data_IF_330740778068
#
_entry.id   IF_330740778068
#
_cell.length_a   1.000
_cell.length_b   1.000
_cell.length_c   1.000
_cell.angle_alpha   90.00
_cell.angle_beta   90.00
_cell.angle_gamma   90.00
#
_symmetry.space_group_name_H-M   'P 1'
#
loop_
_entity.id
_entity.type
_entity.pdbx_description
1 polymer ?
#
# COMPACT_ATOMS: atom_id res chain seq x y z
N UNK A 1 -18.05 -26.96 -89.21
CA UNK A 1 -18.91 -26.00 -89.78
C UNK A 1 -19.12 -24.67 -88.57
N UNK A 2 -18.61 -23.83 -88.23
CA UNK A 2 -18.89 -21.97 -88.79
C UNK A 2 -19.89 -21.74 -88.37
N UNK A 3 -19.62 -21.36 -86.94
CA UNK A 3 -19.84 -19.75 -86.83
C UNK A 3 -21.08 -19.38 -86.88
N UNK A 4 -21.70 -18.25 -85.48
CA UNK A 4 -21.73 -16.94 -85.48
C UNK A 4 -22.48 -16.08 -84.55
N UNK A 5 -22.05 -16.21 -83.35
CA UNK A 5 -22.22 -14.69 -82.11
C UNK A 5 -24.02 -13.97 -82.59
N UNK A 6 -24.08 -13.61 -81.12
CA UNK A 6 -24.64 -12.28 -80.80
C UNK A 6 -24.85 -12.50 -79.34
N UNK A 7 -23.59 -11.10 -78.97
CA UNK A 7 -24.39 -9.87 -78.23
C UNK A 7 -25.48 -9.76 -77.51
N UNK A 8 -25.60 -9.00 -76.57
CA UNK A 8 -25.12 -8.15 -75.66
C UNK A 8 -25.88 -7.78 -74.25
N UNK A 9 -25.62 -7.54 -73.81
CA UNK A 9 -25.94 -6.64 -72.22
C UNK A 9 -27.36 -7.38 -70.97
N UNK A 10 -27.12 -7.08 -69.74
CA UNK A 10 -26.84 -6.56 -68.52
C UNK A 10 -26.99 -6.89 -67.75
N UNK A 11 -26.54 -7.01 -66.33
CA UNK A 11 -27.26 -6.08 -65.27
C UNK A 11 -27.31 -7.57 -63.97
N UNK A 12 -26.39 -7.44 -63.10
CA UNK A 12 -26.76 -7.78 -61.98
C UNK A 12 -25.68 -8.33 -60.72
N UNK A 13 -25.61 -6.88 -59.91
CA UNK A 13 -24.77 -6.99 -59.11
C UNK A 13 -25.30 -7.60 -57.63
N UNK A 14 -24.10 -8.27 -56.24
CA UNK A 14 -23.95 -8.16 -55.64
C UNK A 14 -24.08 -9.58 -55.19
N UNK A 15 -22.76 -10.13 -54.37
CA UNK A 15 -21.92 -10.09 -53.32
C UNK A 15 -22.50 -10.93 -52.03
N UNK A 16 -22.22 -11.75 -51.55
CA UNK A 16 -21.71 -12.64 -49.89
C UNK A 16 -20.98 -13.83 -50.33
N UNK A 17 -19.56 -13.50 -49.77
CA UNK A 17 -18.83 -14.43 -49.72
C UNK A 17 -18.37 -13.97 -47.78
N UNK A 18 -19.61 -15.06 -47.07
CA UNK A 18 -19.15 -15.39 -45.59
C UNK A 18 -17.91 -15.93 -45.37
N UNK A 19 -17.31 -15.11 -44.84
CA UNK A 19 -15.64 -15.88 -44.00
C UNK A 19 -16.10 -16.14 -42.79
N UNK A 20 -16.34 -17.72 -42.47
CA UNK A 20 -16.36 -17.98 -40.99
C UNK A 20 -15.30 -17.28 -40.43
N UNK A 21 -15.13 -16.90 -39.53
CA UNK A 21 -14.05 -16.01 -38.37
C UNK A 21 -14.61 -16.77 -37.24
N UNK A 22 -13.82 -18.14 -36.54
CA UNK A 22 -13.85 -18.82 -35.32
C UNK A 22 -12.85 -18.43 -34.38
N UNK A 23 -13.49 -16.79 -33.97
CA UNK A 23 -12.78 -16.19 -32.70
C UNK A 23 -13.56 -17.14 -31.51
N UNK A 24 -11.90 -17.77 -31.11
CA UNK A 24 -11.95 -18.43 -30.07
C UNK A 24 -12.15 -17.78 -29.31
N UNK A 25 -12.92 -17.51 -28.17
CA UNK A 25 -12.80 -16.87 -26.55
C UNK A 25 -11.54 -16.79 -26.14
N UNK A 26 -10.42 -16.63 -26.04
CA UNK A 26 -9.57 -16.26 -24.73
C UNK A 26 -10.19 -16.03 -23.59
N UNK A 27 -11.04 -16.56 -22.80
CA UNK A 27 -11.10 -16.84 -21.62
C UNK A 27 -9.68 -16.47 -20.51
N UNK A 28 -9.38 -15.14 -20.19
CA UNK A 28 -8.34 -15.43 -19.50
C UNK A 28 -8.39 -15.29 -18.42
N UNK A 29 -8.89 -16.75 -17.61
CA UNK A 29 -8.92 -16.72 -16.27
C UNK A 29 -8.17 -15.53 -15.86
N UNK A 30 -8.79 -14.22 -14.43
CA UNK A 30 -8.19 -13.97 -14.05
C UNK A 30 -7.27 -14.42 -12.63
N UNK A 31 -6.16 -14.49 -12.27
CA UNK A 31 -5.62 -14.90 -11.58
C UNK A 31 -6.30 -15.73 -10.29
N UNK A 32 -6.01 -16.58 -9.37
CA UNK A 32 -7.38 -16.27 -8.51
C UNK A 32 -6.36 -15.80 -7.23
N UNK A 33 -6.72 -15.10 -6.94
CA UNK A 33 -6.70 -14.12 -5.19
C UNK A 33 -6.44 -15.40 -4.08
N UNK A 34 -4.89 -15.18 -3.77
CA UNK A 34 -4.36 -16.25 -2.64
C UNK A 34 -5.34 -15.70 -1.35
N UNK A 35 -6.38 -16.06 -0.79
CA UNK A 35 -6.37 -15.82 0.07
C UNK A 35 -5.20 -15.87 1.06
N UNK A 36 -4.90 -15.63 2.02
CA UNK A 36 -4.06 -15.43 3.11
C UNK A 36 -4.67 -14.81 4.41
N UNK A 37 -4.44 -15.49 5.46
CA UNK A 37 -4.97 -14.72 6.80
C UNK A 37 -3.98 -15.45 7.64
N UNK A 38 -2.35 -14.56 8.37
CA UNK A 38 -1.43 -14.84 8.57
C UNK A 38 -1.40 -13.80 9.49
N UNK A 39 -1.06 -13.64 10.74
CA UNK A 39 -0.21 -13.38 12.24
C UNK A 39 1.09 -14.07 12.32
N UNK A 40 2.28 -12.98 12.80
CA UNK A 40 3.80 -13.75 12.90
C UNK A 40 3.90 -12.33 13.63
N UNK A 41 4.58 -13.13 15.01
CA UNK A 41 5.47 -11.98 15.78
C UNK A 41 6.87 -12.60 16.09
N UNK A 42 7.70 -11.86 15.61
CA UNK A 42 8.91 -11.97 15.83
C UNK A 42 9.41 -10.81 16.70
N UNK A 43 10.52 -11.43 17.61
CA UNK A 43 11.17 -10.30 18.59
C UNK A 43 12.98 -10.62 18.26
N UNK A 44 13.50 -9.76 18.16
CA UNK A 44 15.17 -9.41 18.58
C UNK A 44 15.53 -8.80 20.06
N UNK A 45 16.42 -9.67 20.64
CA UNK A 45 16.36 -9.09 22.10
C UNK A 45 18.18 -9.92 22.44
N UNK A 46 18.70 -8.88 23.08
CA UNK A 46 20.32 -9.05 23.68
C UNK A 46 20.58 -8.54 25.22
N UNK A 47 21.47 -8.68 25.46
CA UNK A 47 22.22 -7.87 26.64
C UNK A 47 23.93 -7.68 26.05
N UNK A 48 24.12 -7.53 26.48
CA UNK A 48 26.05 -6.95 26.38
C UNK A 48 26.68 -7.48 27.01
N UNK A 49 26.41 -8.61 28.31
CA UNK A 49 27.69 -9.45 28.68
C UNK A 49 27.35 -10.78 27.73
N UNK A 50 26.02 -11.13 26.96
CA UNK A 50 26.55 -12.58 26.96
C UNK A 50 27.19 -12.73 25.42
N UNK A 51 28.11 -14.29 25.51
CA UNK A 51 29.51 -13.91 24.59
C UNK A 51 28.75 -14.25 22.97
N UNK A 52 27.36 -14.55 22.88
CA UNK A 52 26.95 -14.67 21.29
C UNK A 52 25.42 -14.37 21.25
N UNK A 53 25.67 -13.12 20.72
CA UNK A 53 24.27 -12.28 20.60
C UNK A 53 23.77 -12.31 19.35
N UNK A 54 22.39 -12.45 19.46
CA UNK A 54 21.60 -12.44 18.02
C UNK A 54 21.04 -11.07 17.66
N UNK A 55 21.62 -10.38 16.78
CA UNK A 55 20.98 -8.93 16.31
C UNK A 55 20.45 -8.60 15.21
N UNK A 56 19.93 -9.73 14.81
CA UNK A 56 18.93 -9.85 13.85
C UNK A 56 17.99 -11.15 13.72
N UNK A 57 16.98 -10.52 13.58
CA UNK A 57 15.89 -12.00 13.35
C UNK A 57 14.84 -11.29 12.03
N UNK A 58 14.59 -12.50 11.16
CA UNK A 58 13.74 -12.22 10.19
C UNK A 58 12.69 -13.09 10.15
N UNK A 59 11.31 -12.02 9.68
CA UNK A 59 10.16 -12.90 9.36
C UNK A 59 9.54 -12.82 7.96
N UNK A 60 8.90 -13.99 7.29
CA UNK A 60 8.64 -14.13 6.12
C UNK A 60 6.89 -12.82 5.95
N UNK A 61 6.99 -12.21 5.11
CA UNK A 61 5.88 -11.00 4.69
C UNK A 61 4.93 -11.95 3.09
N UNK A 62 4.09 -12.77 3.36
CA UNK A 62 3.38 -13.42 2.39
C UNK A 62 3.02 -12.51 0.98
N UNK A 63 3.57 -13.42 -0.11
CA UNK A 63 3.43 -12.97 -1.68
C UNK A 63 4.43 -12.01 -1.79
N UNK A 64 5.25 -10.90 -0.37
CA UNK A 64 5.86 -9.69 -0.95
C UNK A 64 7.96 -9.95 -1.08
N UNK A 65 7.77 -10.74 0.30
CA UNK A 65 9.42 -11.36 0.54
C UNK A 65 9.60 -11.02 2.37
N UNK A 66 10.69 -10.61 2.46
CA UNK A 66 10.67 -10.68 4.23
C UNK A 66 11.27 -9.26 4.85
N UNK A 67 11.40 -8.96 5.86
CA UNK A 67 11.48 -8.34 6.80
C UNK A 67 12.95 -8.70 8.21
N UNK A 68 13.29 -7.87 8.02
CA UNK A 68 14.57 -8.05 9.12
C UNK A 68 14.24 -6.75 10.36
N UNK A 69 14.31 -7.39 11.41
CA UNK A 69 14.68 -6.48 12.45
C UNK A 69 16.38 -6.81 13.20
N UNK A 70 16.34 -5.75 12.93
CA UNK A 70 18.43 -5.52 13.58
C UNK A 70 18.24 -4.21 14.45
N UNK A 71 18.61 -5.08 15.77
CA UNK A 71 18.96 -4.71 17.02
C UNK A 71 20.52 -4.06 17.11
N UNK A 72 21.30 -3.29 16.90
CA UNK A 72 22.82 -2.97 17.01
C UNK A 72 22.88 -1.54 17.17
N UNK A 73 23.91 -1.38 17.98
CA UNK A 73 24.02 0.19 18.78
C UNK A 73 23.65 1.05 17.33
N UNK A 74 24.72 1.10 16.11
CA UNK A 74 25.38 1.74 14.69
C UNK A 74 24.27 1.51 13.77
N UNK A 75 23.49 -0.19 13.43
CA UNK A 75 22.72 -0.09 12.50
C UNK A 75 21.31 -0.95 13.40
N UNK A 76 20.64 0.17 14.32
CA UNK A 76 19.21 -0.15 14.69
C UNK A 76 18.33 0.38 13.68
N UNK A 77 17.61 -1.10 12.96
CA UNK A 77 16.41 -0.91 11.58
C UNK A 77 15.71 -1.53 11.92
N UNK A 78 14.18 -1.77 10.78
CA UNK A 78 13.67 -2.45 10.13
C UNK A 78 13.85 -2.35 8.84
N UNK A 79 13.78 -3.40 8.01
CA UNK A 79 14.60 -3.67 6.85
C UNK A 79 13.86 -4.69 5.76
N UNK A 80 13.07 -4.39 4.35
CA UNK A 80 12.25 -4.93 3.82
C UNK A 80 13.59 -5.37 2.71
N UNK A 81 13.34 -6.77 2.38
CA UNK A 81 13.68 -7.38 1.50
C UNK A 81 12.72 -8.46 0.48
N UNK A 82 12.56 -7.57 -0.84
CA UNK A 82 10.80 -8.88 -1.51
C UNK A 82 11.62 -9.76 -2.05
N UNK A 83 10.77 -10.34 -2.59
CA UNK A 83 11.15 -11.48 -3.55
C UNK A 83 11.21 -11.34 -5.19
N UNK A 84 10.76 -10.44 -5.98
CA UNK A 84 10.66 -9.91 -6.79
C UNK A 84 11.14 -8.03 -6.51
N UNK A 85 11.83 -8.19 -7.42
CA UNK A 85 12.38 -6.84 -7.54
C UNK A 85 11.74 -5.71 -8.51
N UNK A 86 11.09 -6.41 -9.41
CA UNK A 86 10.70 -5.66 -11.05
C UNK A 86 9.06 -5.32 -10.20
N UNK A 87 8.66 -5.96 -9.33
CA UNK A 87 7.46 -5.71 -8.94
C UNK A 87 7.88 -3.93 -7.98
N UNK A 88 7.31 -2.82 -7.41
CA UNK A 88 7.67 -1.87 -6.65
C UNK A 88 7.00 -2.39 -5.35
N UNK A 89 7.94 -2.48 -4.25
CA UNK A 89 7.94 -2.85 -2.83
C UNK A 89 7.70 -1.76 -1.75
N UNK A 90 6.47 -1.47 -0.92
CA UNK A 90 7.16 -0.26 -0.27
C UNK A 90 6.19 -0.72 1.31
N UNK A 91 7.68 -0.36 2.21
CA UNK A 91 6.75 -0.04 3.55
C UNK A 91 6.99 0.90 4.35
N UNK A 92 5.57 1.52 4.03
CA UNK A 92 5.40 2.50 5.26
C UNK A 92 5.30 2.43 6.38
N UNK A 93 6.02 3.31 7.41
CA UNK A 93 5.44 3.57 8.55
C UNK A 93 5.53 4.85 9.39
N UNK A 94 4.67 5.29 10.01
CA UNK A 94 4.62 6.05 11.45
C UNK A 94 5.49 5.77 12.72
N UNK A 95 6.37 6.57 12.90
CA UNK A 95 7.34 5.99 14.35
C UNK A 95 6.70 7.14 15.07
N UNK A 96 6.26 6.64 16.15
CA UNK A 96 6.59 7.18 17.40
C UNK A 96 7.02 7.43 18.46
N UNK A 97 7.67 8.62 18.99
CA UNK A 97 9.15 8.84 19.54
C UNK A 97 9.01 9.53 21.03
N UNK A 98 9.55 9.41 21.95
CA UNK A 98 9.40 10.53 22.91
C UNK A 98 11.14 10.84 22.72
N UNK A 99 11.27 12.03 22.43
CA UNK A 99 12.52 13.19 22.42
C UNK A 99 12.17 14.41 22.75
N UNK A 100 13.45 14.79 23.48
CA UNK A 100 13.44 15.40 24.55
C UNK A 100 12.36 16.03 25.33
N UNK A 101 11.49 15.25 26.21
CA UNK A 101 10.14 15.64 26.85
C UNK A 101 9.45 15.70 25.90
N UNK A 102 9.19 15.68 24.55
CA UNK A 102 7.99 15.81 23.70
C UNK A 102 7.71 14.59 22.94
N UNK A 103 6.37 13.99 22.43
CA UNK A 103 5.92 12.67 21.76
C UNK A 103 6.24 13.21 20.27
N UNK A 104 6.86 12.90 19.27
CA UNK A 104 7.21 13.21 18.01
C UNK A 104 6.66 12.10 17.22
N UNK A 105 6.34 11.96 16.24
CA UNK A 105 5.84 11.20 14.78
C UNK A 105 7.29 11.76 13.70
N UNK A 106 7.41 10.22 12.89
CA UNK A 106 7.97 10.20 11.73
C UNK A 106 7.48 9.46 10.39
N UNK A 107 6.52 9.90 9.45
CA UNK A 107 6.11 8.86 8.58
C UNK A 107 7.27 8.43 7.29
N UNK A 108 7.98 7.64 7.09
CA UNK A 108 8.90 7.30 6.75
C UNK A 108 8.04 6.12 5.55
N UNK A 109 8.86 6.28 4.21
CA UNK A 109 8.55 4.96 3.50
C UNK A 109 10.15 4.48 2.92
N UNK A 110 10.27 3.12 3.04
CA UNK A 110 11.36 2.36 2.74
C UNK A 110 10.92 1.67 1.27
N UNK A 111 11.84 2.05 0.19
CA UNK A 111 10.59 1.47 -1.74
C UNK A 111 12.37 0.63 -1.87
N UNK A 112 11.84 -0.61 -2.18
CA UNK A 112 12.42 -1.49 -3.12
C UNK A 112 11.76 -1.41 -4.41
N UNK A 113 12.35 -1.03 -5.66
CA UNK A 113 12.03 -0.98 -7.05
C UNK A 113 13.50 -0.99 -8.01
N UNK A 114 12.60 -1.29 -9.21
CA UNK A 114 13.96 -1.52 -10.08
C UNK A 114 13.68 0.02 -11.01
N UNK A 115 12.48 0.36 -11.43
CA UNK A 115 12.49 1.53 -12.14
C UNK A 115 11.78 3.03 -11.04
N UNK A 116 12.41 4.07 -10.89
CA UNK A 116 11.56 4.59 -10.55
C UNK A 116 10.97 5.73 -10.48
N UNK A 117 10.50 5.46 -11.73
CA UNK A 117 9.47 6.26 -12.89
C UNK A 117 9.15 5.13 -13.71
N UNK A 118 7.87 5.75 -14.42
CA UNK A 118 7.44 4.76 -16.26
C UNK A 118 8.25 5.22 -16.93
N UNK A 119 9.20 6.09 -16.98
CA UNK A 119 10.49 6.81 -18.00
C UNK A 119 12.05 6.10 -17.61
N UNK A 120 12.21 5.16 -16.71
CA UNK A 120 13.16 4.79 -16.33
C UNK A 120 13.79 3.77 -16.97
N UNK A 121 15.44 3.48 -17.22
CA UNK A 121 15.71 2.53 -17.75
C UNK A 121 16.10 1.74 -17.29
N UNK A 122 15.71 1.48 -16.20
CA UNK A 122 16.38 0.61 -14.93
C UNK A 122 17.07 0.70 -13.95
N UNK A 123 18.06 1.16 -14.37
CA UNK A 123 19.19 2.29 -13.95
C UNK A 123 19.23 3.44 -12.74
N UNK A 124 17.79 3.54 -12.74
CA UNK A 124 17.53 4.40 -11.22
C UNK A 124 17.04 3.44 -10.32
N UNK A 125 16.85 2.53 -10.16
CA UNK A 125 16.53 1.37 -9.46
C UNK A 125 17.22 1.34 -7.65
N UNK A 126 16.50 1.54 -6.58
CA UNK A 126 17.32 0.75 -5.30
C UNK A 126 17.68 -0.53 -5.39
N UNK A 127 18.69 -0.27 -4.42
CA UNK A 127 19.48 -2.10 -4.19
C UNK A 127 18.19 -2.65 -3.77
N UNK A 128 18.59 -4.44 -3.50
CA UNK A 128 17.83 -5.53 -3.05
C UNK A 128 16.78 -5.49 -1.83
N UNK A 129 17.33 -4.30 -1.11
CA UNK A 129 16.52 -3.90 -0.16
C UNK A 129 16.58 -2.76 0.89
N UNK A 130 15.65 -2.16 1.33
CA UNK A 130 15.22 -0.99 1.79
C UNK A 130 14.79 -1.11 3.03
N UNK A 131 15.45 0.49 4.26
CA UNK A 131 15.29 0.01 5.62
C UNK A 131 14.76 1.67 5.86
N UNK A 132 14.57 1.77 6.92
CA UNK A 132 13.97 2.56 7.79
C UNK A 132 15.38 2.23 9.36
N UNK A 133 15.90 3.69 9.48
CA UNK A 133 16.36 3.67 10.64
C UNK A 133 15.72 4.03 11.66
N UNK A 134 16.38 3.54 13.12
CA UNK A 134 15.26 3.81 14.57
C UNK A 134 16.26 4.72 15.26
N UNK A 135 17.64 4.48 15.21
CA UNK A 135 18.58 5.19 16.01
C UNK A 135 19.09 6.49 15.34
N UNK A 136 19.09 7.44 15.82
CA UNK A 136 20.33 7.97 15.13
C UNK A 136 22.02 7.81 14.95
N UNK A 137 22.52 8.43 13.96
CA UNK A 137 24.40 7.69 13.44
C UNK A 137 24.63 8.18 14.73
N UNK A 138 24.66 9.53 14.47
CA UNK A 138 25.56 10.48 15.48
C UNK A 138 25.31 11.83 16.17
N UNK A 139 25.07 12.52 17.33
CA UNK A 139 25.46 11.30 18.31
C UNK A 139 25.13 10.19 18.25
N UNK A 140 25.13 8.74 18.35
CA UNK A 140 24.15 7.24 18.88
C UNK A 140 23.26 7.76 20.23
N UNK A 141 22.03 7.30 20.05
CA UNK A 141 21.33 7.47 21.04
C UNK A 141 21.32 6.77 22.56
N UNK A 142 22.20 6.61 23.47
CA UNK A 142 22.22 5.81 24.52
C UNK A 142 20.97 5.36 25.06
N UNK A 143 19.89 5.55 25.16
CA UNK A 143 18.71 5.45 25.13
C UNK A 143 17.61 5.79 24.35
N UNK A 144 16.15 4.92 23.80
CA UNK A 144 15.46 5.07 22.86
C UNK A 144 14.61 3.93 23.13
N UNK A 145 13.21 4.18 22.77
CA UNK A 145 12.02 4.30 23.08
C UNK A 145 10.87 4.09 22.41
N UNK A 146 10.05 3.47 21.55
CA UNK A 146 8.99 3.69 20.96
C UNK A 146 8.36 2.83 20.00
N UNK A 147 7.25 3.39 19.11
CA UNK A 147 6.48 2.11 18.27
C UNK A 147 6.35 3.20 16.94
N UNK A 148 5.69 1.98 16.18
CA UNK A 148 5.42 2.08 14.77
C UNK A 148 4.30 1.33 14.55
N UNK A 149 3.65 1.87 13.82
CA UNK A 149 2.69 1.08 12.79
C UNK A 149 3.05 1.10 11.21
N UNK A 150 2.33 0.25 10.60
CA UNK A 150 3.23 0.37 8.72
C UNK A 150 2.29 -0.74 8.01
N UNK A 151 2.67 -0.26 6.75
CA UNK A 151 2.14 -1.51 5.91
C UNK A 151 2.66 -1.70 4.99
N UNK A 152 3.13 -2.86 4.52
CA UNK A 152 3.98 -3.42 3.68
C UNK A 152 3.40 -4.21 2.70
N UNK A 153 3.21 -3.55 0.98
CA UNK A 153 2.56 -3.74 0.24
C UNK A 153 3.09 -4.02 -1.36
N UNK A 154 3.58 -4.66 -1.92
CA UNK A 154 3.81 -4.99 -3.25
C UNK A 154 3.10 -4.73 -4.56
N UNK A 155 3.48 -3.86 -5.60
CA UNK A 155 2.43 -3.26 -6.99
C UNK A 155 3.26 -3.95 -7.71
N UNK A 156 2.54 -3.85 -9.59
CA UNK A 156 3.63 -3.63 -10.37
C UNK A 156 4.61 -2.83 -10.68
N UNK A 157 5.62 -2.48 -10.95
CA UNK A 157 6.62 -1.73 -11.31
C UNK A 157 6.07 -0.50 -11.95
N UNK A 158 6.75 0.71 -11.56
CA UNK A 158 6.33 1.74 -12.33
C UNK A 158 6.02 2.00 -14.09
N UNK A 159 7.14 1.23 -14.03
CA UNK A 159 7.31 1.04 -15.85
C UNK A 159 6.38 -0.01 -16.67
N UNK A 160 5.26 -0.76 -15.42
CA UNK A 160 4.29 -1.33 -15.86
C UNK A 160 2.75 -0.71 -15.63
N UNK A 161 1.96 -1.30 -16.37
CA UNK A 161 0.08 -0.66 -15.52
C UNK A 161 -0.01 -1.15 -14.31
N UNK A 162 -0.59 -0.26 -13.20
CA UNK A 162 -0.55 -0.33 -12.16
C UNK A 162 -1.88 -1.41 -11.40
N UNK A 163 -2.99 -1.73 -12.41
CA UNK A 163 -3.86 -2.52 -12.54
C UNK A 163 -4.82 -2.82 -11.73
N UNK A 164 -5.32 -1.18 -11.24
CA UNK A 164 -6.68 -0.92 -10.34
C UNK A 164 -6.60 -1.63 -8.37
N UNK A 165 -7.38 -2.27 -8.28
CA UNK A 165 -7.34 -3.06 -7.20
C UNK A 165 -5.95 -3.87 -6.93
N UNK A 166 -6.25 -3.88 -5.94
CA UNK A 166 -5.07 -4.90 -5.27
C UNK A 166 -5.43 -6.29 -5.60
N UNK A 167 -4.26 -6.79 -6.28
CA UNK A 167 -4.13 -8.48 -6.66
C UNK A 167 -2.88 -8.71 -5.34
N UNK A 168 -2.12 -8.41 -5.07
CA UNK A 168 -0.75 -8.92 -4.12
C UNK A 168 -1.73 -8.85 -2.24
N UNK A 169 -0.76 -9.88 -1.64
CA UNK A 169 -1.60 -9.65 -0.40
C UNK A 169 -0.72 -8.09 -0.14
N UNK A 170 -1.09 -7.29 1.17
CA UNK A 170 -1.08 -6.39 1.87
C UNK A 170 -1.01 -6.60 3.60
N UNK A 171 0.54 -6.56 4.09
CA UNK A 171 0.92 -6.88 4.94
C UNK A 171 1.14 -5.48 5.93
N UNK A 172 -0.37 -5.11 7.29
CA UNK A 172 -0.03 -4.20 8.38
C UNK A 172 1.33 -5.05 9.29
N UNK A 173 1.54 -3.81 10.25
CA UNK A 173 2.71 -4.10 11.35
C UNK A 173 2.55 -3.42 12.35
N UNK A 174 2.92 -4.14 13.42
CA UNK A 174 3.17 -2.99 14.47
C UNK A 174 4.48 -3.48 15.23
N UNK A 175 5.08 -2.14 15.20
CA UNK A 175 6.62 -2.63 15.74
C UNK A 175 7.21 -1.77 16.78
N UNK A 176 7.40 -2.09 17.93
CA UNK A 176 8.10 -2.06 19.59
C UNK A 176 9.58 -1.88 19.80
N UNK A 177 10.21 -1.01 20.12
CA UNK A 177 11.76 -1.05 20.38
C UNK A 177 11.68 -0.32 22.21
N UNK A 178 12.99 -0.43 22.60
CA UNK A 178 14.20 -0.38 23.74
C UNK A 178 15.21 -0.57 23.45
N UNK A 179 16.26 -0.15 23.87
CA UNK A 179 17.35 0.17 23.87
C UNK A 179 17.89 0.72 25.24
N UNK A 180 19.02 0.30 26.01
CA UNK A 180 20.06 1.34 26.64
C UNK A 180 21.44 0.97 26.59
N UNK A 181 21.79 1.88 26.90
CA UNK A 181 23.52 1.93 27.18
C UNK A 181 24.09 1.96 25.98
N UNK A 182 23.71 1.98 24.99
CA UNK A 182 24.49 2.19 23.55
C UNK A 182 25.90 2.98 23.44
N UNK A 183 25.88 3.97 24.11
CA UNK A 183 27.53 4.80 24.22
C UNK A 183 28.00 3.92 25.00
N UNK A 184 27.52 2.64 25.76
CA UNK A 184 28.59 2.03 27.17
C UNK A 184 28.73 0.62 26.77
N UNK A 185 29.65 0.33 26.25
CA UNK A 185 30.33 -1.32 25.10
C UNK A 185 30.39 -2.33 26.63
N UNK A 186 29.64 -3.23 26.34
CA UNK A 186 29.80 -3.84 27.85
C UNK A 186 28.44 -4.14 28.36
N UNK A 187 27.59 -3.06 28.96
CA UNK A 187 26.52 -3.07 29.46
C UNK A 187 25.24 -2.95 28.52
N UNK A 188 25.33 -3.21 27.49
CA UNK A 188 23.89 -2.37 26.23
C UNK A 188 22.75 -3.45 26.28
N UNK A 189 21.79 -3.17 26.10
CA UNK A 189 20.39 -3.66 25.92
C UNK A 189 19.85 -3.41 24.29
N UNK A 190 19.21 -4.01 24.32
CA UNK A 190 18.37 -4.46 22.54
C UNK A 190 17.40 -4.94 22.76
N UNK A 191 15.81 -4.64 22.69
CA UNK A 191 14.66 -5.22 22.20
C UNK A 191 14.13 -4.67 21.10
N UNK A 192 13.56 -5.64 20.22
CA UNK A 192 12.87 -5.17 19.03
C UNK A 192 11.63 -6.20 19.16
N UNK A 193 10.26 -5.36 19.06
CA UNK A 193 9.37 -6.74 18.45
C UNK A 193 8.61 -6.10 17.63
N UNK A 194 8.12 -6.88 16.36
CA UNK A 194 7.26 -6.57 15.27
C UNK A 194 6.08 -7.53 15.37
N UNK A 195 4.76 -7.20 15.34
CA UNK A 195 4.24 -7.69 14.60
C UNK A 195 3.19 -7.54 13.27
N UNK A 196 2.83 -8.77 12.23
CA UNK A 196 2.79 -8.58 11.22
C UNK A 196 1.15 -9.49 10.90
N UNK A 197 0.23 -8.93 10.61
CA UNK A 197 -0.78 -9.45 10.01
C UNK A 197 -1.31 -8.97 8.47
N UNK A 198 -1.29 -10.14 7.63
CA UNK A 198 -1.45 -10.39 6.39
C UNK A 198 -2.99 -10.91 6.46
N UNK A 199 -3.98 -10.21 5.67
CA UNK A 199 -5.51 -10.88 5.78
C UNK A 199 -5.86 -10.24 4.29
N UNK A 200 -5.76 -10.57 3.36
CA UNK A 200 -6.03 -10.49 1.71
C UNK A 200 -7.59 -10.22 1.86
N UNK A 201 -8.47 -10.97 2.70
CA UNK A 201 -9.96 -11.00 2.91
C UNK A 201 -10.40 -9.33 3.31
N UNK A 202 -9.46 -8.71 4.18
CA UNK A 202 -9.67 -7.43 5.08
C UNK A 202 -8.82 -6.19 4.14
N UNK A 203 -8.25 -6.34 3.22
CA UNK A 203 -7.30 -5.67 2.34
C UNK A 203 -7.86 -4.44 1.32
N UNK A 204 -7.90 -3.79 1.03
CA UNK A 204 -8.59 -2.53 0.03
C UNK A 204 -7.33 -1.72 -0.30
N UNK A 205 -7.80 -1.00 -1.74
CA UNK A 205 -6.47 0.06 -2.31
C UNK A 205 -6.60 -0.35 -3.69
N UNK A 206 -5.82 0.78 -4.23
CA UNK A 206 -5.75 1.27 -6.05
C UNK A 206 -4.87 1.60 -6.09
N UNK A 207 -4.18 0.90 -7.22
CA UNK A 207 -2.96 1.11 -8.22
C UNK A 207 -3.41 1.92 -9.95
N UNK A 208 -3.02 2.97 -10.21
CA UNK A 208 -3.03 2.70 -11.26
C UNK A 208 -1.61 3.89 -11.79
N UNK A 209 -1.14 3.93 -13.00
CA UNK A 209 -0.01 4.81 -13.48
C UNK A 209 0.01 4.86 -14.99
N UNK A 210 0.38 6.41 -15.20
CA UNK A 210 -0.14 7.13 -16.33
C UNK A 210 -1.52 7.24 -16.23
N UNK A 211 -1.75 8.28 -17.96
CA UNK A 211 -3.27 8.26 -17.98
C UNK A 211 -4.24 8.20 -18.57
N UNK A 212 -3.86 6.87 -19.30
CA UNK A 212 -4.50 5.65 -20.13
C UNK A 212 -5.17 4.67 -18.95
N UNK A 213 -4.32 4.39 -18.11
CA UNK A 213 -4.78 3.52 -16.68
C UNK A 213 -5.59 4.64 -15.96
N UNK A 214 -5.83 5.86 -15.66
CA UNK A 214 -5.66 6.87 -14.77
C UNK A 214 -7.61 7.09 -15.14
N UNK A 215 -7.75 7.27 -16.92
CA UNK A 215 -9.26 7.04 -17.45
C UNK A 215 -10.14 6.17 -17.15
N UNK A 216 -9.38 4.63 -16.56
CA UNK A 216 -10.52 3.94 -16.58
C UNK A 216 -10.23 2.79 -15.20
N UNK A 217 -9.42 3.71 -14.65
CA UNK A 217 -9.58 2.45 -13.15
C UNK A 217 -9.04 3.58 -12.54
N UNK A 218 -9.94 4.89 -12.08
CA UNK A 218 -10.28 6.05 -10.95
C UNK A 218 -10.53 5.69 -9.90
N UNK A 219 -11.36 4.67 -9.49
CA UNK A 219 -11.73 3.65 -8.09
C UNK A 219 -12.41 2.23 -8.08
N UNK A 220 -11.60 2.00 -7.17
CA UNK A 220 -11.47 0.72 -6.38
C UNK A 220 -12.68 0.62 -5.36
N UNK A 221 -13.22 -1.06 -5.78
CA UNK A 221 -14.30 -1.04 -4.69
C UNK A 221 -14.14 -2.64 -4.51
N UNK A 222 -14.08 -2.76 -2.87
CA UNK A 222 -13.56 -3.88 -2.23
C UNK A 222 -15.08 -4.52 -1.26
N UNK A 223 -15.44 -5.46 -1.38
CA UNK A 223 -16.45 -6.22 -0.05
C UNK A 223 -15.08 -6.79 1.07
N UNK A 224 -15.49 -5.95 1.89
CA UNK A 224 -15.27 -6.69 3.91
C UNK A 224 -16.51 -7.18 4.02
N UNK A 225 -15.58 -8.22 4.66
CA UNK A 225 -16.81 -9.07 5.72
C UNK A 225 -17.63 -8.84 6.82
N UNK A 226 -18.79 -8.38 7.11
CA UNK A 226 -19.31 -8.04 8.01
C UNK A 226 -18.61 -6.72 8.21
N UNK A 227 -18.26 -5.38 7.49
CA UNK A 227 -18.48 -4.18 6.90
C UNK A 227 -19.56 -3.73 5.99
N UNK A 228 -19.31 -3.97 4.92
CA UNK A 228 -19.85 -3.69 3.87
C UNK A 228 -18.82 -3.41 2.51
N UNK A 229 -18.63 -2.18 1.84
CA UNK A 229 -17.69 -2.45 0.69
C UNK A 229 -17.03 -1.14 1.33
N UNK A 230 -15.37 -1.08 1.18
CA UNK A 230 -14.22 0.14 0.97
C UNK A 230 -14.50 0.58 -0.37
N UNK A 231 -14.25 2.22 -1.13
CA UNK A 231 -14.36 2.20 -1.95
C UNK A 231 -13.03 3.52 -1.99
N UNK A 232 -12.24 3.30 -3.03
CA UNK A 232 -10.91 4.01 -2.87
C UNK A 232 -11.19 4.86 -4.47
N UNK A 233 -11.19 5.70 -4.34
CA UNK A 233 -11.24 7.00 -5.52
C UNK A 233 -9.84 7.85 -5.71
N UNK A 234 -9.28 7.97 -6.56
CA UNK A 234 -8.45 8.42 -7.07
C UNK A 234 -8.13 9.00 -8.75
N UNK A 235 -8.58 10.35 -8.82
CA UNK A 235 -9.16 10.99 -10.07
C UNK A 235 -7.85 11.77 -10.82
N UNK A 236 -7.71 11.55 -12.00
CA UNK A 236 -6.46 12.00 -12.96
C UNK A 236 -6.79 13.58 -12.70
N UNK A 237 -5.96 14.32 -12.61
CA UNK A 237 -6.41 16.02 -13.05
C UNK A 237 -5.44 16.62 -11.52
N UNK A 238 -5.77 18.25 -11.75
CA UNK A 238 -5.47 19.15 -10.72
C UNK A 238 -6.27 19.32 -9.68
N UNK A 239 -7.17 18.68 -9.49
CA UNK A 239 -7.91 18.88 -8.03
C UNK A 239 -7.16 18.28 -6.93
N UNK A 240 -7.02 19.14 -5.72
CA UNK A 240 -5.93 18.52 -4.94
C UNK A 240 -6.87 16.78 -3.89
N UNK A 241 -8.56 17.12 -4.09
CA UNK A 241 -9.38 16.73 -3.18
C UNK A 241 -10.41 15.35 -3.65
N UNK A 242 -9.86 14.98 -5.04
CA UNK A 242 -10.46 13.99 -5.69
C UNK A 242 -9.67 12.18 -5.13
N UNK A 243 -9.33 12.17 -4.33
CA UNK A 243 -8.29 10.91 -3.81
C UNK A 243 -8.67 11.03 -2.66
N UNK A 244 -9.54 9.68 -2.60
CA UNK A 244 -10.64 9.58 -1.57
C UNK A 244 -10.64 8.12 -0.78
N UNK A 245 -11.10 8.20 0.06
CA UNK A 245 -11.50 6.35 0.76
C UNK A 245 -12.53 6.88 1.44
N UNK A 246 -13.63 5.75 1.29
CA UNK A 246 -14.97 6.36 1.71
C UNK A 246 -15.21 4.70 1.71
N UNK A 247 -16.56 4.64 2.91
CA UNK A 247 -17.00 3.15 3.41
C UNK A 247 -18.38 3.18 3.27
N UNK A 248 -19.16 1.85 2.33
CA UNK A 248 -20.34 1.84 2.47
C UNK A 248 -21.23 0.86 3.46
N UNK A 249 -21.39 0.98 4.47
CA UNK A 249 -21.57 -0.10 5.39
C UNK A 249 -22.88 -0.85 5.27
N UNK A 250 -22.45 -2.30 4.91
CA UNK A 250 -23.71 -3.16 5.18
C UNK A 250 -23.92 -3.89 5.80
N UNK A 251 -24.93 -3.64 6.97
CA UNK A 251 -25.22 -4.19 8.48
C UNK A 251 -26.66 -4.32 8.32
N UNK A 252 -26.76 -4.83 9.93
CA UNK A 252 -28.39 -4.84 10.36
C UNK A 252 -28.89 -2.86 10.43
N UNK A 253 -27.72 -1.87 10.92
CA UNK A 253 -28.17 -0.67 11.30
C UNK A 253 -27.20 0.07 10.64
N UNK A 254 -27.25 0.04 9.02
CA UNK A 254 -26.12 1.21 8.49
C UNK A 254 -26.01 2.29 9.33
N UNK A 255 -27.38 3.02 9.82
CA UNK A 255 -27.40 4.47 10.07
C UNK A 255 -26.85 4.67 11.43
N UNK A 256 -26.10 3.89 12.27
CA UNK A 256 -25.84 3.88 13.34
C UNK A 256 -23.90 3.32 13.34
N UNK A 257 -23.64 4.04 11.99
CA UNK A 257 -21.87 3.18 11.65
C UNK A 257 -21.61 5.31 11.89
N UNK A 258 -20.09 4.52 12.27
CA UNK A 258 -19.11 5.77 12.21
C UNK A 258 -17.71 5.41 11.75
N UNK A 259 -16.99 6.40 11.22
CA UNK A 259 -15.76 6.49 10.81
C UNK A 259 -15.13 6.88 11.81
N UNK A 260 -13.76 6.89 12.57
CA UNK A 260 -12.79 7.83 13.19
C UNK A 260 -11.42 7.28 12.33
N UNK A 261 -11.14 8.39 12.29
CA UNK A 261 -9.37 8.74 11.13
C UNK A 261 -8.60 9.44 11.46
N UNK A 262 -7.27 9.20 11.55
CA UNK A 262 -5.98 9.83 11.69
C UNK A 262 -5.29 10.43 10.31
N UNK A 263 -4.72 11.21 10.11
CA UNK A 263 -4.24 11.74 9.29
C UNK A 263 -2.48 11.50 9.64
N UNK A 264 -1.44 10.94 8.71
CA UNK A 264 -0.19 10.71 9.58
C UNK A 264 0.83 11.28 8.37
N UNK A 265 1.03 12.51 8.68
CA UNK A 265 2.88 13.26 7.92
C UNK A 265 3.47 13.84 8.31
N UNK A 266 4.42 13.83 7.53
CA UNK A 266 6.25 14.63 7.73
C UNK A 266 6.31 14.07 8.75
N UNK A 267 7.34 15.06 9.48
CA UNK A 267 8.44 14.39 10.84
C UNK A 267 8.05 16.05 11.84
N UNK A 268 7.90 15.32 12.86
CA UNK A 268 8.15 16.68 14.03
C UNK A 268 7.32 16.77 15.18
N UNK A 269 6.75 17.19 16.01
CA UNK A 269 5.98 17.15 17.16
C UNK A 269 4.32 16.62 17.18
N UNK A 270 3.76 15.54 17.68
CA UNK A 270 2.56 14.67 17.03
C UNK A 270 1.43 15.81 17.14
N UNK A 271 1.45 17.02 18.04
CA UNK A 271 0.62 17.75 17.53
C UNK A 271 0.14 18.58 16.23
N UNK A 272 1.48 18.34 15.54
CA UNK A 272 1.28 19.28 14.23
C UNK A 272 0.96 18.49 13.42
N UNK A 273 1.54 17.06 13.11
CA UNK A 273 1.30 15.85 12.33
C UNK A 273 0.71 14.64 12.69
N UNK A 274 -0.11 15.01 13.22
CA UNK A 274 -1.18 13.46 13.21
C UNK A 274 -2.65 14.45 13.38
N UNK A 275 -3.45 14.33 12.85
CA UNK A 275 -4.90 15.06 12.81
C UNK A 275 -5.81 13.56 13.14
N UNK A 276 -6.72 14.19 13.87
CA UNK A 276 -7.65 12.93 14.41
C UNK A 276 -8.70 13.72 14.70
N UNK A 277 -9.74 13.11 13.35
CA UNK A 277 -11.23 12.88 13.11
C UNK A 277 -11.89 12.00 13.84
N UNK A 278 -12.69 12.42 14.73
CA UNK A 278 -14.07 11.04 15.48
C UNK A 278 -15.02 11.25 14.60
N UNK A 279 -16.35 10.03 14.82
CA UNK A 279 -17.81 9.92 14.45
C UNK A 279 -18.12 10.55 13.53
N UNK A 280 -17.42 10.51 12.30
CA UNK A 280 -17.78 10.71 11.02
C UNK A 280 -19.03 9.79 10.96
N UNK A 281 -20.27 9.71 11.02
CA UNK A 281 -21.69 9.41 10.70
C UNK A 281 -21.88 9.06 9.56
N UNK A 282 -22.69 8.08 9.19
CA UNK A 282 -23.10 7.84 8.56
C UNK A 282 -24.26 8.69 7.37
N UNK A 283 -24.02 9.08 5.87
CA UNK A 283 -24.52 9.78 5.36
C UNK A 283 -26.06 9.33 4.81
N UNK A 284 -27.05 9.57 4.61
CA UNK A 284 -28.42 9.17 4.43
C UNK A 284 -28.49 9.23 2.70
N UNK A 285 -27.54 10.26 2.07
CA UNK A 285 -28.30 10.47 0.69
C UNK A 285 -27.15 9.78 0.15
N UNK A 286 -25.84 9.76 0.29
CA UNK A 286 -24.99 9.34 -0.41
C UNK A 286 -24.95 7.54 -0.28
N UNK A 287 -25.35 6.93 1.15
CA UNK A 287 -25.10 6.09 1.86
C UNK A 287 -23.56 5.59 2.61
N UNK A 288 -22.79 6.75 2.62
CA UNK A 288 -21.55 6.15 2.97
C UNK A 288 -20.88 6.69 4.48
N UNK A 289 -20.16 6.42 5.05
CA UNK A 289 -19.28 7.05 5.41
C UNK A 289 -17.98 7.60 4.69
N UNK A 290 -18.15 8.76 4.82
CA UNK A 290 -17.09 9.76 4.34
C UNK A 290 -17.68 10.36 2.60
N UNK A 291 -16.86 10.95 1.72
CA UNK A 291 -15.54 10.45 1.48
C UNK A 291 -15.01 11.36 2.67
N UNK A 292 -13.89 10.69 2.58
CA UNK A 292 -12.38 11.30 3.92
C UNK A 292 -11.34 11.51 2.47
N UNK A 293 -10.61 12.67 2.45
CA UNK A 293 -9.58 12.75 1.56
C UNK A 293 -8.26 11.30 2.31
N UNK A 294 -7.42 11.33 0.49
CA UNK A 294 -6.31 10.54 0.90
C UNK A 294 -4.90 11.11 0.92
N UNK A 295 -3.90 11.38 1.86
CA UNK A 295 -2.89 11.81 2.23
C UNK A 295 -2.29 11.78 1.23
N UNK A 296 -1.57 12.52 0.36
CA UNK A 296 -0.95 12.94 -0.93
C UNK A 296 0.49 12.19 -0.73
N UNK A 297 1.06 11.76 0.33
CA UNK A 297 2.48 11.34 0.37
C UNK A 297 2.40 10.61 1.69
N UNK A 298 1.58 10.39 2.72
CA UNK A 298 1.85 9.74 3.87
C UNK A 298 0.65 8.39 4.27
N UNK A 299 0.38 8.35 5.42
CA UNK A 299 -0.65 6.98 5.88
C UNK A 299 -1.70 7.56 6.44
N UNK A 300 -2.70 6.76 6.41
CA UNK A 300 -3.78 6.66 7.74
C UNK A 300 -4.07 5.90 8.66
N UNK A 301 -4.77 5.71 9.31
CA UNK A 301 -5.58 4.96 10.26
C UNK A 301 -6.89 5.50 10.14
N UNK A 302 -7.53 4.17 9.89
CA UNK A 302 -9.38 4.15 10.02
C UNK A 302 -9.44 3.38 10.98
N UNK A 303 -11.04 3.31 11.93
CA UNK A 303 -11.31 2.80 12.28
C UNK A 303 -13.09 2.63 12.19
N UNK A 304 -13.61 2.08 10.80
CA UNK A 304 -14.83 1.61 11.19
C UNK A 304 -15.39 0.66 12.08
N UNK A 305 -16.88 1.32 11.84
CA UNK A 305 -17.85 0.35 12.86
C UNK A 305 -19.01 0.26 12.41
N UNK A 306 -19.71 -0.73 12.59
CA UNK A 306 -20.81 -1.33 11.81
C UNK A 306 -21.52 -2.43 12.33
N UNK A 307 -22.70 -2.27 12.78
CA UNK A 307 -23.32 -3.02 14.36
C UNK A 307 -22.45 -3.19 15.40
N UNK A 308 -22.11 -2.69 15.99
CA UNK A 308 -21.44 -2.54 16.54
C UNK A 308 -20.00 -2.90 17.30
N UNK A 309 -19.82 -3.73 15.86
CA UNK A 309 -18.46 -3.78 15.38
C UNK A 309 -17.27 -3.07 15.29
N UNK A 310 -16.51 -2.76 15.98
CA UNK A 310 -15.37 -1.65 15.25
C UNK A 310 -13.82 -2.23 14.79
N UNK A 311 -13.96 -2.01 13.43
CA UNK A 311 -12.44 -2.72 12.79
C UNK A 311 -11.19 -1.69 12.24
N UNK A 312 -10.32 -1.74 12.81
CA UNK A 312 -8.93 -0.86 12.29
C UNK A 312 -8.08 -1.40 11.21
N UNK A 313 -7.91 -0.63 10.36
CA UNK A 313 -7.11 -0.08 9.68
C UNK A 313 -5.53 0.89 9.26
N UNK A 314 -4.54 0.69 8.62
CA UNK A 314 -3.86 1.21 8.20
C UNK A 314 -3.69 1.55 6.86
N UNK A 315 -3.37 2.40 6.17
CA UNK A 315 -3.55 2.60 4.62
C UNK A 315 -2.29 4.31 4.97
N UNK A 316 -1.31 3.71 3.33
CA UNK A 316 -0.82 4.40 2.93
C UNK A 316 -0.97 4.61 1.54
N UNK A 317 -1.04 6.04 1.27
CA UNK A 317 -1.00 6.65 -0.17
C UNK A 317 -0.04 7.50 -0.85
N UNK A 318 0.38 7.40 -1.85
CA UNK A 318 1.10 8.16 -2.73
C UNK A 318 0.60 8.14 -4.08
N UNK A 319 0.30 9.85 -4.44
CA UNK A 319 -0.34 10.11 -5.60
C UNK A 319 0.49 11.30 -6.26
N UNK A 320 0.87 11.07 -7.65
CA UNK A 320 0.89 12.11 -8.27
C UNK A 320 -0.24 12.43 -9.53
N UNK A 321 -0.92 13.16 -9.42
CA UNK A 321 -2.40 13.23 -10.73
C UNK A 321 -2.32 14.20 -11.43
N UNK A 322 -1.38 15.08 -11.33
CA UNK A 322 -1.42 16.48 -12.39
C UNK A 322 0.06 16.79 -12.85
N UNK A 323 0.66 15.64 -13.42
CA UNK A 323 1.83 15.80 -13.95
C UNK A 323 1.50 16.61 -15.95
N UNK A 324 1.42 17.65 -15.44
CA UNK A 324 1.03 17.79 -17.35
C UNK A 324 2.10 17.95 -17.99
N UNK A 325 3.08 18.01 -17.73
CA UNK A 325 4.41 18.37 -18.44
C UNK A 325 4.87 16.75 -18.73
N UNK A 326 4.76 15.94 -18.16
CA UNK A 326 4.78 14.53 -18.49
C UNK A 326 3.73 13.44 -17.60
N UNK A 327 2.78 13.60 -18.55
CA UNK A 327 1.31 12.54 -17.74
C UNK A 327 1.59 11.53 -17.57
N UNK A 328 2.73 10.21 -18.23
CA UNK A 328 2.95 9.37 -18.21
C UNK A 328 4.00 9.10 -16.68
N UNK A 329 4.13 9.89 -15.93
CA UNK A 329 4.25 9.84 -14.68
C UNK A 329 3.07 10.21 -13.39
N UNK A 330 2.02 9.88 -14.06
CA UNK A 330 1.07 10.30 -13.19
C UNK A 330 0.86 8.56 -12.68
N UNK A 331 0.45 8.91 -11.17
CA UNK A 331 0.20 7.67 -10.55
C UNK A 331 -0.83 7.82 -9.59
N UNK A 332 -1.24 6.60 -9.15
CA UNK A 332 -1.58 6.31 -7.51
C UNK A 332 -1.59 5.26 -6.89
N UNK A 333 -1.12 5.22 -6.38
CA UNK A 333 -0.25 4.15 -5.42
C UNK A 333 -1.31 4.26 -3.55
N UNK A 334 -2.39 3.28 -3.69
CA UNK A 334 -3.35 3.67 -1.99
C UNK A 334 -3.34 2.20 -1.60
N UNK A 335 -2.85 1.21 -0.49
CA UNK A 335 -3.07 0.47 0.06
C UNK A 335 -3.52 0.40 1.31
N UNK A 336 -4.25 -0.78 2.07
CA UNK A 336 -4.83 -0.51 3.06
C UNK A 336 -4.42 -2.15 3.43
N UNK A 337 -4.36 -2.46 5.21
CA UNK A 337 -4.61 -3.69 5.61
C UNK A 337 -5.36 -3.58 7.29
N UNK A 338 -5.91 -4.43 7.47
CA UNK A 338 -6.44 -4.70 9.00
C UNK A 338 -5.32 -4.43 9.91
N UNK A 339 -5.57 -3.69 11.06
CA UNK A 339 -4.49 -3.73 12.12
C UNK A 339 -4.17 -5.01 12.94
N UNK A 340 -2.69 -5.23 12.93
CA UNK A 340 -2.40 -6.46 13.36
C UNK A 340 -2.98 -7.17 15.37
#
# INVERSE_FOLDING_TARGET
MTRRTHRLLALGTAAALAVAGLAVPSSSAAPARTSVDRKTRVVVKWKGEKRKRVYQRTANVPGIGRVDLVCRPKSTMVRVRPNNRRAETQMWLAKFEQKRGRDVVAVKNARVFTYATAADDGRGGTGPRAHEGLNQRTPIEDFSSGTAYGVISQRPGRDQPGGGALTTPVTSFQLSWWWERFRYPGNQYCRMALSLRTQTDGQFGLTWHGTDEAATRRTSTTVLPGLGEAIVTCEPGSVAYDQTVAFRPIGTHPEASYLDFEYLQGEGDVGDHVERYEDLGYDPVTGLLGPVDLPRNGMMRLWVSVDGVKRGYVLSSYYVVNNDKDPRLNLCEVAAAPLP
#
